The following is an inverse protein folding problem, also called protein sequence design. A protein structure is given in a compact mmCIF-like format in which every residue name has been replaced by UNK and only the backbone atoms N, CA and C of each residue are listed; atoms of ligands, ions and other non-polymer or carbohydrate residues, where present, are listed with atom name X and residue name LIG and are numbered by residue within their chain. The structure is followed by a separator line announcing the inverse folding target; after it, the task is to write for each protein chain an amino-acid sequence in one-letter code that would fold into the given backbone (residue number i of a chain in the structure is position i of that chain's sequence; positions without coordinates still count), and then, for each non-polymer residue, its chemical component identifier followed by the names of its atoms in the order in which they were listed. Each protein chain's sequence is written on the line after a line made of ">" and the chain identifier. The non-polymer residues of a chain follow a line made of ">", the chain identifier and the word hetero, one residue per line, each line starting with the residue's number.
data_IF_458396153843
#
_entry.id   IF_458396153843
#
_cell.length_a   1.000
_cell.length_b   1.000
_cell.length_c   1.000
_cell.angle_alpha   90.00
_cell.angle_beta   90.00
_cell.angle_gamma   90.00
#
_symmetry.space_group_name_H-M   'P 1'
#
loop_
_entity.id
_entity.type
_entity.pdbx_description
1 polymer ?
#
# COMPACT_ATOMS: atom_id res chain seq x y z
N UNK A 1 -45.71 82.75 -64.21
CA UNK A 1 -45.88 82.68 -62.92
C UNK A 1 -45.24 83.15 -62.39
N UNK A 2 -44.74 84.36 -61.42
CA UNK A 2 -43.79 84.43 -60.85
C UNK A 2 -44.53 84.21 -59.29
N UNK A 3 -43.71 83.15 -58.65
CA UNK A 3 -44.22 83.32 -57.22
C UNK A 3 -43.61 84.30 -56.02
N UNK A 4 -44.57 84.82 -55.75
CA UNK A 4 -43.67 85.75 -54.75
C UNK A 4 -43.09 85.34 -53.48
N UNK A 5 -42.02 86.11 -53.43
CA UNK A 5 -41.01 85.83 -52.10
C UNK A 5 -41.46 85.31 -50.94
N UNK A 6 -42.65 86.15 -50.69
CA UNK A 6 -43.05 85.37 -48.85
C UNK A 6 -43.67 84.19 -49.04
N UNK A 7 -44.32 84.09 -50.35
CA UNK A 7 -44.97 82.73 -50.77
C UNK A 7 -44.06 81.40 -50.92
N UNK A 8 -43.27 81.53 -51.36
CA UNK A 8 -41.99 80.52 -51.43
C UNK A 8 -41.69 80.26 -50.20
N UNK A 9 -41.29 81.25 -49.00
CA UNK A 9 -40.86 80.75 -48.00
C UNK A 9 -41.51 80.06 -46.89
N UNK A 10 -42.90 80.45 -46.78
CA UNK A 10 -44.20 79.73 -46.49
C UNK A 10 -44.41 77.92 -46.81
N UNK A 11 -44.10 78.21 -48.25
CA UNK A 11 -44.37 76.76 -48.82
C UNK A 11 -42.91 76.31 -48.80
N UNK A 12 -41.92 76.18 -48.17
CA UNK A 12 -40.33 75.74 -47.97
C UNK A 12 -40.51 75.17 -46.45
N UNK A 13 -40.94 75.77 -45.63
CA UNK A 13 -40.98 76.22 -44.20
C UNK A 13 -41.85 74.64 -43.80
N UNK A 14 -42.95 74.87 -44.40
CA UNK A 14 -44.00 73.37 -44.17
C UNK A 14 -43.73 72.04 -45.35
N UNK A 15 -43.07 72.51 -46.41
CA UNK A 15 -42.21 71.15 -46.60
C UNK A 15 -41.32 70.86 -45.56
N UNK A 16 -40.09 71.38 -45.29
CA UNK A 16 -39.31 71.42 -44.50
C UNK A 16 -40.21 70.73 -43.47
N UNK A 17 -40.90 70.91 -42.25
CA UNK A 17 -41.74 70.31 -41.66
C UNK A 17 -41.94 69.25 -41.58
N UNK A 18 -42.76 68.93 -43.14
CA UNK A 18 -43.05 67.64 -43.26
C UNK A 18 -42.36 66.79 -43.57
N UNK A 19 -41.28 67.15 -44.20
CA UNK A 19 -39.79 65.89 -44.19
C UNK A 19 -39.90 65.53 -43.08
N UNK A 20 -39.26 66.57 -42.00
CA UNK A 20 -38.46 66.30 -40.81
C UNK A 20 -39.34 65.58 -39.87
N UNK A 21 -40.95 65.53 -40.01
CA UNK A 21 -41.98 64.93 -39.35
C UNK A 21 -42.06 63.49 -39.61
N UNK A 22 -41.97 63.54 -41.02
CA UNK A 22 -41.72 61.96 -41.69
C UNK A 22 -40.62 60.99 -41.00
N UNK A 23 -39.51 61.72 -41.39
CA UNK A 23 -37.94 61.39 -40.94
C UNK A 23 -38.11 61.05 -39.26
N UNK A 24 -38.69 62.02 -38.71
CA UNK A 24 -38.29 61.27 -37.10
C UNK A 24 -39.46 60.45 -36.98
N UNK A 25 -40.90 60.03 -37.26
CA UNK A 25 -41.51 59.30 -37.06
C UNK A 25 -41.21 57.77 -37.80
N UNK A 26 -40.16 57.72 -38.80
CA UNK A 26 -39.65 56.75 -39.26
C UNK A 26 -38.10 56.43 -38.19
N UNK A 27 -37.65 57.18 -37.90
CA UNK A 27 -36.62 56.91 -37.04
C UNK A 27 -36.78 56.17 -35.76
N UNK A 28 -37.97 56.80 -34.45
CA UNK A 28 -38.33 56.25 -33.85
C UNK A 28 -39.41 54.62 -34.31
N UNK A 29 -40.06 54.55 -34.97
CA UNK A 29 -40.30 53.01 -35.66
C UNK A 29 -39.34 51.82 -35.57
N UNK A 30 -37.74 52.56 -36.18
CA UNK A 30 -36.89 52.01 -36.89
C UNK A 30 -35.71 51.62 -34.79
N UNK A 31 -36.14 52.30 -34.36
CA UNK A 31 -35.51 52.00 -33.09
C UNK A 31 -36.35 51.18 -32.41
N UNK A 32 -37.97 51.76 -32.27
CA UNK A 32 -38.60 51.30 -31.54
C UNK A 32 -38.51 49.03 -31.70
N UNK A 33 -38.46 48.91 -33.15
CA UNK A 33 -38.08 47.55 -33.91
C UNK A 33 -37.31 46.61 -33.70
N UNK A 34 -36.17 48.25 -33.20
CA UNK A 34 -34.51 47.42 -33.13
C UNK A 34 -34.83 46.92 -31.38
N UNK A 35 -35.21 47.46 -30.45
CA UNK A 35 -35.62 47.35 -29.30
C UNK A 35 -36.31 46.08 -28.65
N UNK A 36 -37.60 45.94 -29.48
CA UNK A 36 -38.00 44.72 -29.66
C UNK A 36 -37.45 43.38 -29.79
N UNK A 37 -36.27 43.74 -31.51
CA UNK A 37 -35.80 42.68 -31.62
C UNK A 37 -34.46 42.46 -30.63
N UNK A 38 -33.69 43.20 -30.28
CA UNK A 38 -32.86 43.11 -29.30
C UNK A 38 -33.31 42.45 -27.71
N UNK A 39 -34.76 42.93 -27.43
CA UNK A 39 -35.65 41.89 -26.44
C UNK A 39 -35.80 40.47 -26.61
N UNK A 40 -36.27 40.32 -27.57
CA UNK A 40 -36.36 38.80 -27.70
C UNK A 40 -35.20 38.56 -28.20
N UNK A 41 -34.27 38.61 -28.33
CA UNK A 41 -32.73 37.98 -28.83
C UNK A 41 -32.42 37.56 -27.27
N UNK A 42 -32.16 38.78 -26.26
CA UNK A 42 -31.84 38.44 -25.10
C UNK A 42 -32.45 37.32 -24.30
N UNK A 43 -34.11 37.77 -24.66
CA UNK A 43 -34.87 36.91 -23.79
C UNK A 43 -34.14 35.16 -24.18
N UNK A 44 -34.10 34.77 -25.78
CA UNK A 44 -33.75 33.71 -25.98
C UNK A 44 -32.35 33.12 -25.93
N UNK A 45 -31.82 34.23 -26.23
CA UNK A 45 -29.92 33.74 -24.58
C UNK A 45 -29.70 33.76 -23.87
N UNK A 46 -31.11 33.96 -22.79
CA UNK A 46 -31.35 33.81 -21.29
C UNK A 46 -31.91 33.03 -21.22
N UNK A 47 -33.18 32.12 -22.10
CA UNK A 47 -33.43 30.61 -22.41
C UNK A 47 -32.59 29.78 -22.47
N UNK A 48 -31.24 30.18 -23.44
CA UNK A 48 -30.13 29.28 -23.79
C UNK A 48 -28.86 29.07 -22.88
N UNK A 49 -28.71 30.13 -22.01
CA UNK A 49 -28.05 29.86 -20.74
C UNK A 49 -28.34 29.08 -19.97
N UNK A 50 -29.84 29.18 -19.49
CA UNK A 50 -30.55 28.67 -19.01
C UNK A 50 -30.64 26.70 -19.11
N UNK A 51 -30.42 26.58 -20.18
CA UNK A 51 -30.42 25.48 -20.73
C UNK A 51 -29.09 24.62 -20.68
N UNK A 52 -28.01 25.41 -20.82
CA UNK A 52 -26.61 24.95 -20.56
C UNK A 52 -26.23 25.01 -18.85
N UNK A 53 -26.78 25.54 -18.11
CA UNK A 53 -26.69 25.29 -16.81
C UNK A 53 -27.67 24.04 -16.36
N UNK A 54 -28.92 23.78 -16.99
CA UNK A 54 -29.14 22.62 -16.23
C UNK A 54 -28.44 21.40 -17.07
N UNK A 55 -27.49 21.62 -18.45
CA UNK A 55 -27.17 20.29 -18.79
C UNK A 55 -25.63 20.21 -18.04
N UNK A 56 -24.95 21.40 -17.67
CA UNK A 56 -24.46 21.73 -16.54
C UNK A 56 -24.23 20.61 -15.25
N UNK A 57 -25.13 21.10 -15.01
CA UNK A 57 -25.74 20.53 -13.14
C UNK A 57 -25.93 18.92 -13.66
N UNK A 58 -26.75 18.51 -14.87
CA UNK A 58 -26.98 17.16 -14.93
C UNK A 58 -25.40 16.29 -15.50
N UNK A 59 -24.27 16.79 -15.75
CA UNK A 59 -23.40 16.35 -16.22
C UNK A 59 -22.71 16.25 -15.01
N UNK A 60 -22.36 17.18 -14.41
CA UNK A 60 -21.94 17.54 -12.78
C UNK A 60 -22.35 16.03 -12.10
N UNK A 61 -23.46 15.91 -12.04
CA UNK A 61 -24.17 14.51 -10.84
C UNK A 61 -23.53 13.35 -11.73
N UNK A 62 -23.68 13.55 -13.32
CA UNK A 62 -23.33 11.71 -14.17
C UNK A 62 -21.73 11.76 -13.75
N UNK A 63 -20.49 13.14 -13.90
CA UNK A 63 -19.79 12.94 -13.48
C UNK A 63 -19.04 12.35 -11.60
N UNK A 64 -20.08 12.77 -10.85
CA UNK A 64 -19.80 12.41 -9.71
C UNK A 64 -20.27 11.04 -9.23
N UNK A 65 -20.79 10.45 -10.02
CA UNK A 65 -21.90 8.97 -10.50
C UNK A 65 -20.84 8.30 -10.54
N UNK A 66 -19.87 8.73 -11.63
CA UNK A 66 -18.79 7.98 -12.35
C UNK A 66 -17.50 8.19 -11.73
N UNK A 67 -17.18 9.15 -10.84
CA UNK A 67 -15.90 9.21 -10.02
C UNK A 67 -16.55 7.92 -8.83
N UNK A 68 -17.63 8.08 -8.20
CA UNK A 68 -17.66 7.25 -7.35
C UNK A 68 -17.40 5.56 -7.40
N UNK A 69 -18.66 5.61 -9.11
CA UNK A 69 -18.15 4.26 -9.17
C UNK A 69 -16.75 3.79 -9.99
N UNK A 70 -16.22 4.75 -10.61
CA UNK A 70 -14.58 4.56 -10.21
C UNK A 70 -13.71 4.06 -8.83
N UNK A 71 -14.13 4.89 -8.12
CA UNK A 71 -13.61 4.62 -6.87
C UNK A 71 -14.11 3.18 -5.88
N UNK A 72 -15.01 3.00 -6.51
CA UNK A 72 -15.79 1.62 -6.29
C UNK A 72 -14.90 0.65 -6.77
N UNK A 73 -14.91 0.94 -8.04
CA UNK A 73 -14.01 -0.12 -8.74
C UNK A 73 -12.57 -0.26 -8.94
N UNK A 74 -11.84 0.67 -8.40
CA UNK A 74 -10.65 1.15 -7.87
C UNK A 74 -9.85 -0.12 -7.00
N UNK A 75 -10.38 -1.60 -7.05
CA UNK A 75 -9.83 -2.62 -6.47
C UNK A 75 -8.49 -2.63 -5.90
N UNK A 76 -7.39 -1.84 -6.18
CA UNK A 76 -6.41 -1.70 -6.42
C UNK A 76 -5.90 -0.38 -5.36
N UNK A 77 -6.57 0.11 -5.29
CA UNK A 77 -6.40 2.37 -4.79
C UNK A 77 -7.25 2.56 -3.74
N UNK A 78 -7.93 0.91 -2.87
CA UNK A 78 -8.51 0.97 -1.80
C UNK A 78 -7.69 1.04 -0.46
N UNK A 79 -7.89 2.23 0.78
CA UNK A 79 -7.03 2.33 2.06
C UNK A 79 -7.21 0.71 2.62
N UNK A 80 -8.31 -0.34 2.44
CA UNK A 80 -7.73 -1.59 2.90
C UNK A 80 -6.45 -2.57 2.13
N UNK A 81 -6.72 -2.55 0.76
CA UNK A 81 -5.58 -2.68 -0.39
C UNK A 81 -4.41 -2.50 0.01
N UNK A 82 -3.93 -1.05 0.26
CA UNK A 82 -2.60 -0.43 0.81
C UNK A 82 -2.47 -0.86 2.40
N UNK A 83 -3.43 -0.97 2.99
CA UNK A 83 -2.77 -1.45 4.57
C UNK A 83 -2.55 -2.52 4.10
N UNK A 84 -3.12 -4.17 3.49
CA UNK A 84 -3.28 -4.91 3.28
C UNK A 84 -1.62 -5.12 2.93
N UNK A 85 -0.88 -4.80 1.82
CA UNK A 85 0.45 -4.82 1.02
C UNK A 85 1.04 -3.84 2.33
N UNK A 86 1.36 -2.65 2.48
CA UNK A 86 1.80 -2.88 4.35
C UNK A 86 2.04 -3.24 5.15
N UNK A 87 1.28 -4.35 5.54
CA UNK A 87 1.16 -5.44 6.39
C UNK A 87 2.11 -6.61 5.87
N UNK A 88 1.88 -6.95 4.54
CA UNK A 88 2.43 -7.86 4.18
C UNK A 88 4.28 -7.77 3.28
N UNK A 89 4.05 -6.30 3.99
CA UNK A 89 5.61 -5.74 3.56
C UNK A 89 6.43 -5.78 4.90
N UNK A 90 5.65 -5.84 6.05
CA UNK A 90 6.29 -5.84 7.25
C UNK A 90 6.37 -7.48 7.71
N UNK A 91 5.11 -7.88 7.60
CA UNK A 91 5.70 -9.33 7.16
C UNK A 91 6.90 -10.31 6.54
N UNK A 92 6.37 -10.01 5.36
CA UNK A 92 8.01 -10.42 4.83
C UNK A 92 9.23 -9.66 5.00
N UNK A 93 9.52 -8.91 5.94
CA UNK A 93 10.87 -7.96 6.14
C UNK A 93 10.98 -8.34 7.52
N UNK A 94 10.06 -8.88 8.07
CA UNK A 94 10.24 -9.61 9.50
C UNK A 94 10.76 -11.16 8.84
N UNK A 95 9.93 -12.22 8.24
CA UNK A 95 10.34 -13.40 7.97
C UNK A 95 11.96 -12.86 7.60
N UNK A 96 12.00 -12.46 6.50
CA UNK A 96 13.52 -12.30 5.75
C UNK A 96 14.72 -11.85 6.84
N UNK A 97 14.36 -10.92 7.84
CA UNK A 97 15.51 -11.04 9.46
C UNK A 97 15.43 -12.45 10.27
N UNK A 98 14.34 -13.07 10.44
CA UNK A 98 14.08 -14.00 10.87
C UNK A 98 14.74 -15.35 9.93
N UNK A 99 14.83 -15.58 8.73
CA UNK A 99 15.53 -16.54 8.23
C UNK A 99 17.11 -16.08 8.26
N UNK A 100 17.84 -14.60 8.27
CA UNK A 100 18.70 -14.37 8.29
C UNK A 100 19.53 -14.61 9.82
N UNK A 101 19.01 -14.44 10.65
CA UNK A 101 18.92 -14.80 12.03
C UNK A 101 19.05 -16.30 12.62
N UNK A 102 18.35 -17.37 11.99
CA UNK A 102 18.52 -18.72 11.14
C UNK A 102 19.85 -18.87 10.92
N UNK A 103 20.27 -18.55 9.49
CA UNK A 103 21.33 -19.05 8.75
C UNK A 103 22.60 -18.30 9.62
N UNK A 104 23.14 -17.28 10.14
CA UNK A 104 23.85 -17.34 11.44
C UNK A 104 23.95 -18.37 12.37
N UNK A 105 22.86 -18.56 12.80
CA UNK A 105 23.15 -19.53 13.93
C UNK A 105 23.35 -20.78 13.38
N UNK A 106 23.06 -21.51 12.24
CA UNK A 106 23.19 -22.78 11.21
C UNK A 106 24.58 -22.83 11.33
N UNK A 107 25.59 -21.50 10.62
CA UNK A 107 26.55 -21.22 10.86
C UNK A 107 27.99 -21.58 11.48
N UNK A 108 27.00 -21.17 12.86
CA UNK A 108 27.40 -21.44 13.98
C UNK A 108 27.52 -22.91 15.00
N UNK A 109 26.22 -23.74 14.43
CA UNK A 109 26.20 -24.77 14.84
C UNK A 109 26.75 -25.87 13.61
N UNK A 110 27.45 -25.61 12.37
CA UNK A 110 27.93 -26.29 11.80
C UNK A 110 29.68 -26.35 11.99
N UNK A 111 29.87 -24.96 12.67
CA UNK A 111 31.24 -24.93 13.31
C UNK A 111 30.85 -25.56 14.50
N UNK A 112 30.47 -25.68 15.40
CA UNK A 112 30.45 -26.40 16.65
C UNK A 112 30.33 -28.06 16.53
N UNK A 113 29.98 -28.17 15.73
CA UNK A 113 29.71 -29.71 15.03
C UNK A 113 30.99 -29.79 14.19
N UNK A 114 32.10 -29.16 13.36
CA UNK A 114 33.03 -29.37 13.00
C UNK A 114 34.18 -29.83 14.03
N UNK A 115 33.88 -28.43 15.57
CA UNK A 115 34.45 -28.47 16.28
C UNK A 115 35.03 -30.00 17.32
N UNK A 116 33.34 -30.34 17.18
CA UNK A 116 33.08 -31.37 18.24
C UNK A 116 33.24 -33.13 17.50
N UNK A 117 33.49 -32.62 16.01
CA UNK A 117 34.08 -34.04 14.92
C UNK A 117 35.46 -34.14 15.28
N UNK A 118 36.54 -32.94 15.40
CA UNK A 118 37.47 -32.85 15.51
C UNK A 118 38.21 -33.87 16.75
N UNK A 119 37.40 -33.12 18.02
CA UNK A 119 37.57 -33.44 19.28
C UNK A 119 36.62 -34.98 19.52
N UNK A 120 35.39 -35.52 18.37
CA UNK A 120 35.50 -37.03 18.79
C UNK A 120 36.62 -37.89 18.22
N UNK A 121 37.06 -36.96 16.28
CA UNK A 121 38.23 -38.14 16.32
C UNK A 121 39.96 -38.10 17.16
N UNK A 122 40.01 -37.01 17.83
CA UNK A 122 40.67 -36.98 18.56
C UNK A 122 40.40 -37.95 19.99
N UNK A 123 39.73 -38.02 20.59
CA UNK A 123 39.01 -38.57 21.76
C UNK A 123 39.59 -40.50 21.30
N UNK A 124 38.54 -40.71 19.77
CA UNK A 124 38.73 -42.19 19.46
C UNK A 124 40.60 -42.34 19.39
N UNK A 125 41.27 -41.81 18.50
CA UNK A 125 42.16 -41.83 18.72
C UNK A 125 42.86 -42.31 19.80
N UNK A 126 42.99 -41.42 20.93
CA UNK A 126 43.25 -41.65 22.38
C UNK A 126 42.61 -43.23 22.97
N UNK A 127 41.69 -43.05 22.96
CA UNK A 127 41.05 -44.61 23.36
C UNK A 127 41.29 -45.58 22.81
N UNK A 128 41.84 -45.95 21.15
CA UNK A 128 42.12 -46.44 20.57
C UNK A 128 43.46 -47.07 21.43
N UNK A 129 44.52 -45.92 21.62
CA UNK A 129 46.04 -46.57 21.93
C UNK A 129 45.63 -46.71 23.11
N UNK A 130 44.76 -46.14 24.16
CA UNK A 130 44.82 -46.81 26.00
C UNK A 130 44.25 -47.94 25.33
N UNK A 131 43.56 -48.73 24.73
CA UNK A 131 42.60 -49.96 24.49
C UNK A 131 44.02 -50.95 23.89
N UNK A 132 45.22 -50.29 22.96
CA UNK A 132 46.21 -51.07 22.57
C UNK A 132 47.19 -51.42 24.10
N UNK A 133 47.52 -49.69 24.59
CA UNK A 133 47.80 -50.41 25.96
C UNK A 133 47.33 -51.14 26.97
N UNK A 134 46.23 -51.62 26.86
CA UNK A 134 45.44 -52.10 27.90
C UNK A 134 45.59 -53.66 26.94
N UNK A 135 45.10 -53.97 25.68
CA UNK A 135 45.93 -55.09 25.03
C UNK A 135 47.27 -55.58 25.23
N UNK A 136 47.87 -54.92 25.22
CA UNK A 136 49.61 -55.32 25.51
C UNK A 136 49.80 -55.37 26.94
N UNK A 137 49.32 -54.60 28.06
CA UNK A 137 49.00 -54.93 29.32
C UNK A 137 48.29 -56.19 29.59
N UNK A 138 47.21 -56.64 29.36
CA UNK A 138 47.00 -57.69 29.20
C UNK A 138 47.49 -59.41 28.92
N UNK A 139 48.17 -58.88 27.79
CA UNK A 139 49.36 -60.03 26.87
C UNK A 139 50.09 -60.31 27.68
N UNK A 140 50.88 -59.31 28.38
CA UNK A 140 52.11 -59.01 29.63
C UNK A 140 51.47 -59.84 31.19
N UNK A 141 50.49 -60.25 31.54
CA UNK A 141 50.23 -60.90 32.62
C UNK A 141 49.15 -62.03 32.42
N UNK A 142 49.74 -63.21 33.06
CA UNK A 142 49.49 -64.64 32.56
C UNK A 142 48.32 -64.91 33.17
N UNK A 143 46.97 -65.25 32.95
CA UNK A 143 45.81 -65.40 33.54
C UNK A 143 45.31 -66.08 34.89
N UNK A 144 45.23 -65.11 35.58
CA UNK A 144 44.16 -65.58 36.40
C UNK A 144 42.35 -65.85 35.92
N UNK A 145 42.19 -66.36 36.05
CA UNK A 145 40.99 -67.03 35.54
C UNK A 145 39.38 -65.69 36.24
N UNK A 146 39.09 -64.83 35.25
CA UNK A 146 37.69 -64.10 35.75
C UNK A 146 36.24 -64.56 35.27
N UNK A 147 35.75 -65.23 35.41
CA UNK A 147 34.21 -65.58 35.36
C UNK A 147 33.57 -64.30 35.33
N UNK A 148 32.91 -63.84 33.86
CA UNK A 148 32.16 -62.69 33.66
C UNK A 148 30.80 -62.95 33.92
N UNK A 149 30.21 -62.38 35.24
CA UNK A 149 28.87 -62.20 35.84
C UNK A 149 28.08 -61.45 34.74
N UNK A 150 27.81 -61.43 33.97
CA UNK A 150 26.47 -60.58 33.17
C UNK A 150 25.21 -60.17 34.35
N UNK A 151 25.67 -58.36 34.57
CA UNK A 151 25.16 -58.23 35.86
C UNK A 151 25.07 -56.29 34.84
N UNK A 152 23.84 -56.41 33.54
CA UNK A 152 23.84 -54.78 33.50
C UNK A 152 22.77 -54.47 34.33
N UNK A 153 23.50 -53.74 35.82
CA UNK A 153 22.87 -52.92 36.70
C UNK A 153 22.99 -51.17 36.22
N UNK A 154 21.46 -51.40 35.82
CA UNK A 154 22.10 -49.82 35.14
C UNK A 154 21.88 -48.68 36.48
N UNK A 155 23.03 -48.44 36.68
CA UNK A 155 22.76 -47.41 37.91
C UNK A 155 22.46 -46.41 37.20
N UNK A 156 21.73 -46.07 37.52
CA UNK A 156 21.10 -44.71 37.09
C UNK A 156 21.76 -43.50 38.08
N UNK A 157 22.51 -43.36 37.27
CA UNK A 157 23.91 -42.57 38.36
C UNK A 157 23.71 -40.95 38.46
N UNK A 158 22.50 -40.32 39.08
CA UNK A 158 22.15 -38.93 39.46
C UNK A 158 22.23 -38.09 38.07
N UNK A 159 21.16 -37.81 38.35
CA UNK A 159 20.54 -36.18 37.30
C UNK A 159 21.77 -35.63 37.10
N UNK A 160 22.61 -35.38 36.14
CA UNK A 160 23.58 -34.23 35.94
C UNK A 160 23.01 -32.75 35.75
N UNK A 161 23.67 -32.18 36.88
CA UNK A 161 22.30 -31.16 37.32
C UNK A 161 22.21 -30.02 36.16
N UNK A 162 23.07 -30.11 35.56
CA UNK A 162 23.65 -29.20 34.09
C UNK A 162 22.62 -29.49 33.27
N UNK A 163 22.00 -30.78 32.61
CA UNK A 163 20.73 -31.23 32.28
C UNK A 163 19.81 -30.65 32.29
N UNK A 164 19.37 -31.24 33.40
CA UNK A 164 18.16 -30.60 34.05
C UNK A 164 17.89 -28.97 34.02
N UNK A 165 19.02 -28.08 34.52
CA UNK A 165 19.62 -26.51 34.43
C UNK A 165 18.63 -26.09 32.41
N UNK A 166 19.43 -27.04 32.05
CA UNK A 166 19.13 -26.44 30.35
C UNK A 166 18.21 -26.53 29.54
N UNK A 167 17.18 -27.99 30.80
CA UNK A 167 16.11 -28.25 30.17
C UNK A 167 14.89 -27.30 31.02
N UNK A 168 15.27 -26.75 32.23
CA UNK A 168 14.47 -25.55 33.00
C UNK A 168 14.55 -24.14 31.98
N UNK A 169 15.73 -24.13 32.08
CA UNK A 169 15.97 -22.32 31.14
C UNK A 169 15.36 -22.70 30.18
N UNK A 170 15.40 -23.85 29.46
CA UNK A 170 14.37 -24.08 27.57
C UNK A 170 12.84 -23.99 28.31
N UNK A 171 12.67 -24.72 29.00
CA UNK A 171 11.06 -24.57 29.76
C UNK A 171 10.34 -23.39 29.80
N UNK A 172 11.82 -22.30 30.57
CA UNK A 172 11.25 -20.64 30.86
C UNK A 172 11.08 -20.03 30.21
N UNK A 173 12.30 -19.97 29.12
CA UNK A 173 12.31 -19.78 27.56
C UNK A 173 10.72 -19.70 26.59
N UNK A 174 10.82 -21.09 26.81
CA UNK A 174 9.30 -21.46 26.07
C UNK A 174 8.06 -21.01 26.80
N UNK A 175 7.82 -20.73 28.24
CA UNK A 175 6.80 -20.54 28.20
C UNK A 175 6.54 -18.92 28.56
N UNK A 176 7.86 -17.69 28.53
CA UNK A 176 8.05 -16.50 28.00
C UNK A 176 7.49 -15.85 26.76
N UNK A 177 8.23 -17.15 25.76
CA UNK A 177 8.00 -17.01 24.58
C UNK A 177 6.50 -17.19 23.97
N UNK A 178 5.88 -17.96 24.18
CA UNK A 178 4.52 -18.22 24.38
C UNK A 178 3.19 -17.03 25.45
N UNK A 179 3.86 -16.43 26.34
CA UNK A 179 2.99 -15.01 26.75
C UNK A 179 3.18 -14.48 26.09
N UNK A 180 4.42 -13.84 25.22
CA UNK A 180 5.26 -12.04 24.45
C UNK A 180 4.27 -12.39 22.92
N UNK A 181 3.60 -13.46 22.51
CA UNK A 181 2.90 -13.46 21.42
C UNK A 181 1.38 -12.50 21.45
N UNK A 182 0.88 -11.92 20.55
CA UNK A 182 -0.22 -11.04 20.25
C UNK A 182 -1.09 -11.95 20.07
#
# INVERSE_FOLDING_TARGET
>A
MMVHPEMALGLAVVVAFLSESTNHGASLRRMQRASRELSTQLQEANGQVENLERALTRRHVELNAAIEELQRRDAVGSPAARELLDRQEEAMKAASNALKARHERNDVVFDSMERLLNMQVEQTANMQQAMSDLLQHLITQPRGHFTMSDSVLVQERGSVPAANETFAELNEWLSGEAASSP
#
